data_IF_460542988963
#
_entry.id   IF_460542988963
#
_cell.length_a   1.000
_cell.length_b   1.000
_cell.length_c   1.000
_cell.angle_alpha   90.00
_cell.angle_beta   90.00
_cell.angle_gamma   90.00
#
_symmetry.space_group_name_H-M   'P 1'
#
loop_
_entity.id
_entity.type
_entity.pdbx_description
1 polymer ?
2 polymer ?
3 non-polymer ?
4 non-polymer ?
5 non-polymer ?
6 non-polymer ?
7 water ?
#
# COMPACT_ATOMS: atom_id res chain seq x y z
N UNK A 1 -8.01 14.44 6.19
CA UNK A 1 -7.30 15.30 7.13
C UNK A 1 -5.83 14.89 7.32
N UNK A 2 -5.03 15.76 7.97
CA UNK A 2 -3.72 15.37 8.49
C UNK A 2 -3.79 15.23 10.00
N UNK A 3 -3.90 13.99 10.47
CA UNK A 3 -4.22 13.74 11.88
C UNK A 3 -2.95 13.71 12.74
N UNK A 4 -2.96 14.50 13.80
CA UNK A 4 -1.83 14.57 14.73
C UNK A 4 -1.99 13.50 15.79
N UNK A 5 -0.94 13.28 16.54
CA UNK A 5 -0.93 12.09 17.35
C UNK A 5 -0.82 12.41 18.82
N UNK A 6 -1.22 13.64 19.18
CA UNK A 6 -1.27 14.07 20.57
C UNK A 6 -2.20 13.19 21.42
N UNK A 7 -3.28 12.72 20.79
CA UNK A 7 -4.28 11.86 21.41
C UNK A 7 -4.38 10.58 20.58
N UNK A 8 -4.98 9.52 21.11
CA UNK A 8 -5.23 8.34 20.27
C UNK A 8 -6.09 8.73 19.06
N UNK A 9 -5.71 8.27 17.86
CA UNK A 9 -6.41 8.65 16.62
C UNK A 9 -7.69 7.83 16.45
N UNK A 10 -8.66 8.14 17.32
CA UNK A 10 -9.99 7.57 17.29
C UNK A 10 -10.89 8.40 16.39
N UNK A 11 -11.57 7.72 15.48
CA UNK A 11 -12.36 8.39 14.47
C UNK A 11 -13.71 7.67 14.33
N UNK A 12 -14.65 8.37 13.71
CA UNK A 12 -15.93 7.82 13.32
C UNK A 12 -15.79 6.74 12.26
N UNK A 13 -16.48 5.63 12.50
CA UNK A 13 -16.74 4.67 11.45
C UNK A 13 -18.22 4.35 11.37
N UNK A 14 -18.64 3.91 10.18
CA UNK A 14 -20.03 3.51 9.93
C UNK A 14 -20.01 2.21 9.15
N UNK A 15 -20.62 1.21 9.78
CA UNK A 15 -20.62 -0.11 9.22
C UNK A 15 -21.99 -0.73 9.47
N UNK A 16 -22.58 -1.23 8.40
CA UNK A 16 -23.92 -1.82 8.45
C UNK A 16 -24.98 -0.90 9.04
N UNK A 17 -24.78 0.40 8.85
CA UNK A 17 -25.68 1.40 9.39
C UNK A 17 -25.47 1.74 10.86
N UNK A 18 -24.41 1.18 11.44
CA UNK A 18 -24.07 1.42 12.83
C UNK A 18 -22.90 2.40 12.94
N UNK A 19 -23.03 3.33 13.88
CA UNK A 19 -22.00 4.35 14.12
C UNK A 19 -21.13 3.84 15.25
N UNK A 20 -19.83 3.75 14.98
CA UNK A 20 -18.89 3.28 16.00
C UNK A 20 -17.68 4.21 15.99
N UNK A 21 -16.76 3.91 16.89
CA UNK A 21 -15.48 4.61 16.98
C UNK A 21 -14.37 3.61 16.79
N UNK A 22 -13.36 3.99 16.02
CA UNK A 22 -12.22 3.09 15.79
C UNK A 22 -10.87 3.80 15.80
N UNK A 23 -9.82 3.04 16.09
CA UNK A 23 -8.46 3.54 16.23
C UNK A 23 -7.72 3.33 14.91
N UNK A 24 -7.17 4.40 14.34
CA UNK A 24 -6.36 4.28 13.11
C UNK A 24 -4.97 3.77 13.49
N UNK A 25 -4.69 2.52 13.13
CA UNK A 25 -3.57 1.77 13.68
C UNK A 25 -2.60 1.37 12.57
N UNK A 26 -1.53 2.13 12.41
CA UNK A 26 -0.48 1.79 11.45
C UNK A 26 0.37 0.59 11.87
N UNK A 27 0.18 0.16 13.11
CA UNK A 27 0.81 -1.04 13.65
C UNK A 27 -0.05 -2.29 13.50
N UNK A 28 -1.16 -2.19 12.75
CA UNK A 28 -1.99 -3.37 12.46
C UNK A 28 -2.02 -3.64 10.96
N UNK A 29 -1.73 -4.88 10.58
CA UNK A 29 -1.77 -5.25 9.17
C UNK A 29 -3.22 -5.19 8.68
N UNK A 30 -4.15 -5.59 9.53
CA UNK A 30 -5.53 -5.79 9.15
C UNK A 30 -6.52 -5.14 10.08
N UNK A 31 -7.73 -4.99 9.63
CA UNK A 31 -8.76 -4.30 10.39
C UNK A 31 -9.49 -5.33 11.22
N UNK A 32 -9.68 -5.02 12.50
CA UNK A 32 -10.43 -5.90 13.39
C UNK A 32 -11.35 -5.05 14.26
N UNK A 33 -12.62 -5.46 14.27
CA UNK A 33 -13.66 -4.82 15.08
C UNK A 33 -14.12 -5.69 16.23
N UNK A 34 -14.64 -5.05 17.27
CA UNK A 34 -15.26 -5.78 18.37
C UNK A 34 -16.43 -6.60 17.81
N UNK A 35 -16.75 -7.69 18.51
CA UNK A 35 -17.84 -8.57 18.13
C UNK A 35 -19.05 -7.79 17.63
N UNK A 36 -19.56 -8.22 16.48
CA UNK A 36 -20.78 -7.67 15.90
C UNK A 36 -21.27 -8.70 14.87
N UNK A 37 -22.55 -8.64 14.53
CA UNK A 37 -23.02 -9.47 13.47
C UNK A 37 -22.84 -8.84 12.09
N UNK A 38 -22.12 -9.54 11.24
CA UNK A 38 -22.00 -9.10 9.88
C UNK A 38 -22.60 -10.17 8.99
N UNK A 39 -22.98 -9.80 7.76
CA UNK A 39 -23.62 -10.72 6.85
C UNK A 39 -22.62 -11.55 6.05
N UNK A 40 -23.03 -12.76 5.67
CA UNK A 40 -22.28 -13.55 4.72
C UNK A 40 -21.35 -14.57 5.37
N UNK A 41 -20.62 -15.24 4.51
CA UNK A 41 -19.70 -16.31 4.88
C UNK A 41 -18.51 -15.70 5.61
N UNK A 42 -17.98 -16.44 6.56
CA UNK A 42 -16.76 -16.02 7.24
C UNK A 42 -15.85 -17.21 7.42
N UNK A 43 -14.57 -16.95 7.65
CA UNK A 43 -13.58 -17.97 8.01
C UNK A 43 -12.95 -17.60 9.36
N UNK A 44 -12.73 -18.57 10.25
CA UNK A 44 -11.92 -18.31 11.44
C UNK A 44 -10.44 -18.03 11.12
N UNK A 45 -9.85 -17.10 11.86
CA UNK A 45 -8.41 -16.79 11.77
C UNK A 45 -7.88 -16.44 13.16
N UNK A 46 -6.56 -16.52 13.31
CA UNK A 46 -5.88 -16.02 14.50
C UNK A 46 -5.06 -14.78 14.19
N UNK A 47 -5.11 -13.78 15.06
CA UNK A 47 -4.26 -12.62 14.90
C UNK A 47 -3.54 -12.42 16.22
N UNK A 48 -2.31 -11.95 16.11
CA UNK A 48 -1.44 -11.85 17.27
C UNK A 48 -0.83 -10.47 17.41
N UNK A 49 -0.37 -10.23 18.62
CA UNK A 49 0.54 -9.11 18.86
C UNK A 49 1.00 -9.14 20.30
N UNK A 50 1.06 -7.98 20.94
CA UNK A 50 1.51 -7.88 22.33
C UNK A 50 0.48 -8.61 23.18
N UNK A 51 0.93 -9.55 23.99
CA UNK A 51 0.02 -10.29 24.85
C UNK A 51 -0.42 -11.61 24.23
N UNK A 52 -0.12 -11.84 22.95
CA UNK A 52 -0.42 -13.14 22.33
C UNK A 52 -1.49 -13.04 21.26
N UNK A 53 -2.24 -14.13 21.06
CA UNK A 53 -3.16 -14.26 19.92
C UNK A 53 -4.62 -14.32 20.41
N UNK A 54 -5.52 -13.88 19.52
CA UNK A 54 -6.96 -14.05 19.64
C UNK A 54 -7.56 -14.69 18.36
N UNK A 55 -8.67 -15.39 18.55
CA UNK A 55 -9.43 -16.01 17.45
C UNK A 55 -10.46 -15.00 16.94
N UNK A 56 -10.43 -14.73 15.64
CA UNK A 56 -11.40 -13.84 15.01
C UNK A 56 -12.14 -14.50 13.85
N UNK A 57 -13.23 -13.86 13.42
CA UNK A 57 -13.94 -14.22 12.20
C UNK A 57 -13.65 -13.26 11.04
N UNK A 58 -13.35 -13.81 9.87
CA UNK A 58 -13.03 -12.98 8.71
C UNK A 58 -14.17 -12.91 7.71
N UNK A 59 -14.69 -11.71 7.52
CA UNK A 59 -15.71 -11.45 6.51
C UNK A 59 -15.07 -10.70 5.36
N UNK A 60 -15.57 -10.92 4.14
CA UNK A 60 -15.01 -10.27 2.95
C UNK A 60 -15.97 -9.25 2.34
N UNK A 61 -15.39 -8.30 1.63
CA UNK A 61 -16.13 -7.29 0.89
C UNK A 61 -17.23 -6.63 1.73
N UNK A 62 -16.81 -6.08 2.88
CA UNK A 62 -17.72 -5.35 3.75
C UNK A 62 -17.50 -3.85 3.55
N UNK A 63 -18.57 -3.09 3.24
CA UNK A 63 -18.50 -1.63 3.17
C UNK A 63 -18.40 -1.02 4.56
N UNK A 64 -17.49 -0.07 4.71
CA UNK A 64 -17.24 0.59 5.97
C UNK A 64 -16.80 2.00 5.61
N UNK A 65 -17.38 2.98 6.29
CA UNK A 65 -16.98 4.37 6.09
C UNK A 65 -16.05 4.77 7.23
N UNK A 66 -14.88 5.30 6.90
CA UNK A 66 -13.89 5.67 7.92
C UNK A 66 -13.59 7.16 7.78
N UNK A 67 -14.06 7.92 8.75
CA UNK A 67 -13.83 9.35 8.76
C UNK A 67 -14.37 9.94 7.45
N UNK A 68 -15.48 9.39 6.98
CA UNK A 68 -16.16 9.92 5.80
C UNK A 68 -15.77 9.30 4.48
N UNK A 69 -14.71 8.51 4.48
CA UNK A 69 -14.14 7.94 3.26
C UNK A 69 -14.71 6.52 3.17
N UNK A 70 -15.26 6.16 2.01
CA UNK A 70 -15.80 4.83 1.81
C UNK A 70 -14.69 3.83 1.52
N UNK A 71 -14.75 2.72 2.24
CA UNK A 71 -13.94 1.57 1.92
C UNK A 71 -14.84 0.35 1.76
N UNK A 72 -14.28 -0.66 1.11
CA UNK A 72 -14.90 -1.97 1.05
C UNK A 72 -13.76 -2.96 1.18
N UNK A 73 -13.80 -3.83 2.17
CA UNK A 73 -12.74 -4.82 2.25
C UNK A 73 -12.98 -5.89 3.30
N UNK A 74 -11.89 -6.53 3.72
CA UNK A 74 -11.98 -7.65 4.62
C UNK A 74 -11.96 -7.09 6.01
N UNK A 75 -12.90 -7.55 6.83
CA UNK A 75 -13.06 -7.05 8.19
C UNK A 75 -13.03 -8.27 9.09
N UNK A 76 -12.14 -8.24 10.09
CA UNK A 76 -12.14 -9.28 11.10
C UNK A 76 -12.99 -8.83 12.28
N UNK A 77 -13.58 -9.81 12.93
CA UNK A 77 -14.44 -9.56 14.07
C UNK A 77 -14.07 -10.47 15.22
N UNK A 78 -13.87 -9.89 16.39
CA UNK A 78 -13.47 -10.70 17.53
C UNK A 78 -13.11 -9.89 18.76
N UNK A 79 -12.48 -10.55 19.75
CA UNK A 79 -12.30 -9.96 21.09
C UNK A 79 -11.15 -8.94 21.18
N UNK A 80 -11.09 -8.03 20.22
CA UNK A 80 -10.13 -6.94 20.31
C UNK A 80 -10.62 -5.96 21.36
N UNK A 81 -9.68 -5.32 22.09
CA UNK A 81 -10.03 -4.35 23.12
C UNK A 81 -10.65 -3.07 22.57
N UNK A 82 -10.31 -2.71 21.33
CA UNK A 82 -10.85 -1.49 20.70
C UNK A 82 -11.01 -1.79 19.20
N UNK A 83 -12.04 -1.24 18.56
CA UNK A 83 -12.10 -1.29 17.09
C UNK A 83 -10.84 -0.67 16.48
N UNK A 84 -10.28 -1.38 15.50
CA UNK A 84 -8.99 -1.07 14.93
C UNK A 84 -9.05 -1.06 13.40
N UNK A 85 -8.69 0.08 12.82
CA UNK A 85 -8.51 0.21 11.39
C UNK A 85 -7.03 -0.06 11.09
N UNK A 86 -6.77 -1.10 10.32
CA UNK A 86 -5.41 -1.49 10.00
C UNK A 86 -5.01 -0.99 8.64
N UNK A 87 -3.81 -1.39 8.22
CA UNK A 87 -3.21 -0.88 7.01
C UNK A 87 -4.03 -1.20 5.76
N UNK A 88 -4.67 -2.37 5.77
CA UNK A 88 -5.51 -2.81 4.65
C UNK A 88 -6.48 -1.72 4.25
N UNK A 89 -7.13 -1.11 5.23
CA UNK A 89 -8.11 -0.07 4.95
C UNK A 89 -7.54 1.34 5.07
N UNK A 90 -6.50 1.54 5.88
CA UNK A 90 -5.82 2.84 5.87
C UNK A 90 -5.30 3.13 4.46
N UNK A 91 -4.77 2.12 3.78
CA UNK A 91 -4.36 2.33 2.38
C UNK A 91 -5.52 2.74 1.49
N UNK A 92 -6.64 2.03 1.62
CA UNK A 92 -7.85 2.31 0.83
C UNK A 92 -8.32 3.77 0.96
N UNK A 93 -8.20 4.34 2.14
CA UNK A 93 -8.67 5.69 2.36
C UNK A 93 -7.55 6.72 2.10
N UNK A 94 -6.40 6.23 1.65
CA UNK A 94 -5.33 7.11 1.15
C UNK A 94 -4.29 7.54 2.17
N UNK A 95 -4.17 6.79 3.28
CA UNK A 95 -3.34 7.21 4.42
C UNK A 95 -1.86 7.06 4.13
N UNK A 96 -1.12 8.08 4.54
CA UNK A 96 0.32 7.98 4.66
C UNK A 96 0.79 8.56 5.98
N UNK A 97 2.02 8.20 6.33
CA UNK A 97 2.70 8.73 7.49
C UNK A 97 3.63 9.80 6.92
N UNK A 98 3.62 10.95 7.56
CA UNK A 98 4.35 12.13 7.12
C UNK A 98 5.16 12.77 8.24
N UNK A 99 6.45 12.97 7.98
CA UNK A 99 7.28 13.75 8.89
C UNK A 99 8.51 14.29 8.20
N UNK B 1 9.91 12.37 5.12
CA UNK B 1 9.25 12.11 3.85
C UNK B 1 7.80 11.62 4.06
N UNK B 2 7.31 10.86 3.09
CA UNK B 2 5.97 10.34 3.11
C UNK B 2 6.12 8.82 2.98
N UNK B 3 5.50 8.10 3.92
CA UNK B 3 5.63 6.65 4.05
C UNK B 3 4.27 6.04 3.68
N UNK B 4 4.29 5.20 2.65
CA UNK B 4 3.11 4.42 2.24
C UNK B 4 2.78 3.41 3.35
N UNK B 5 1.57 2.86 3.32
CA UNK B 5 1.20 1.81 4.28
C UNK B 5 0.84 0.51 3.56
N UNK B 6 1.29 0.37 2.31
CA UNK B 6 1.09 -0.88 1.59
C UNK B 6 1.90 -1.98 2.26
N UNK B 7 2.99 -1.59 2.93
CA UNK B 7 3.87 -2.49 3.66
C UNK B 7 4.01 -1.90 5.07
N UNK B 8 4.52 -2.70 6.00
CA UNK B 8 4.63 -2.26 7.40
C UNK B 8 5.58 -1.07 7.39
N UNK B 9 5.27 -0.02 8.17
CA UNK B 9 6.17 1.12 8.21
C UNK B 9 7.38 0.94 9.14
N UNK B 10 8.38 0.24 8.63
CA UNK B 10 9.57 -0.12 9.39
C UNK B 10 10.65 0.85 9.03
N UNK B 11 11.39 1.29 10.06
CA UNK B 11 12.44 2.27 9.91
C UNK B 11 13.59 1.81 10.79
N UNK B 12 14.81 2.24 10.47
CA UNK B 12 15.95 2.06 11.35
C UNK B 12 15.95 3.07 12.50
N UNK B 13 16.17 2.58 13.72
CA UNK B 13 16.40 3.47 14.85
C UNK B 13 17.78 3.16 15.41
N UNK B 14 18.28 4.08 16.21
CA UNK B 14 19.58 3.97 16.84
C UNK B 14 19.40 4.31 18.30
N UNK B 15 19.75 3.37 19.17
CA UNK B 15 19.61 3.55 20.61
C UNK B 15 20.82 2.93 21.31
N UNK B 16 21.51 3.72 22.14
CA UNK B 16 22.73 3.27 22.82
C UNK B 16 23.82 2.77 21.87
N UNK B 17 23.85 3.36 20.68
CA UNK B 17 24.78 2.94 19.62
C UNK B 17 24.43 1.68 18.84
N UNK B 18 23.26 1.09 19.12
CA UNK B 18 22.81 -0.08 18.37
C UNK B 18 21.79 0.31 17.32
N UNK B 19 21.86 -0.36 16.18
CA UNK B 19 20.94 -0.16 15.07
C UNK B 19 19.83 -1.20 15.26
N UNK B 20 18.58 -0.76 15.13
CA UNK B 20 17.45 -1.68 15.25
C UNK B 20 16.36 -1.25 14.27
N UNK B 21 15.49 -2.18 13.91
CA UNK B 21 14.34 -1.92 13.06
C UNK B 21 13.13 -1.75 13.98
N UNK B 22 12.34 -0.71 13.76
CA UNK B 22 11.12 -0.52 14.54
C UNK B 22 9.97 -0.10 13.64
N UNK B 23 8.77 -0.25 14.19
CA UNK B 23 7.54 -0.04 13.46
C UNK B 23 6.92 1.29 13.90
N UNK B 24 6.63 2.19 12.97
CA UNK B 24 5.96 3.46 13.28
C UNK B 24 4.47 3.20 13.54
N UNK B 25 4.05 3.36 14.79
CA UNK B 25 2.84 2.68 15.28
C UNK B 25 1.87 3.64 15.90
N UNK B 26 0.91 4.13 15.11
CA UNK B 26 -0.09 5.07 15.63
C UNK B 26 -1.09 4.41 16.58
N UNK B 27 -1.10 3.09 16.59
CA UNK B 27 -1.89 2.31 17.55
C UNK B 27 -1.27 2.03 18.90
N UNK B 28 -0.10 2.58 19.15
CA UNK B 28 0.62 2.42 20.42
C UNK B 28 0.73 3.77 21.14
N UNK B 29 0.31 3.82 22.41
CA UNK B 29 0.53 5.04 23.17
C UNK B 29 2.02 5.36 23.44
N UNK B 30 2.79 4.31 23.53
CA UNK B 30 4.14 4.34 24.03
C UNK B 30 5.14 3.64 23.12
N UNK B 31 6.44 3.85 23.35
CA UNK B 31 7.50 3.22 22.58
C UNK B 31 8.02 1.99 23.35
N UNK B 32 8.01 0.84 22.69
CA UNK B 32 8.24 -0.42 23.37
C UNK B 32 9.25 -1.19 22.54
N UNK B 33 10.39 -1.49 23.16
CA UNK B 33 11.47 -2.25 22.54
C UNK B 33 11.64 -3.66 23.09
N UNK B 34 12.07 -4.56 22.21
CA UNK B 34 12.42 -5.92 22.61
C UNK B 34 13.49 -5.87 23.69
N UNK B 35 13.58 -6.96 24.46
CA UNK B 35 14.47 -7.00 25.62
C UNK B 35 15.88 -6.55 25.25
N UNK B 36 16.39 -5.63 26.04
CA UNK B 36 17.73 -5.09 25.89
C UNK B 36 18.15 -4.47 27.21
N UNK B 37 19.45 -4.25 27.37
CA UNK B 37 19.95 -3.56 28.55
C UNK B 37 19.98 -2.07 28.33
N UNK B 38 19.36 -1.32 29.24
CA UNK B 38 19.57 0.12 29.28
C UNK B 38 20.09 0.55 30.63
N UNK B 39 20.80 1.69 30.67
CA UNK B 39 21.30 2.23 31.93
C UNK B 39 20.29 3.00 32.78
N UNK B 40 20.50 2.93 34.09
CA UNK B 40 19.83 3.83 35.04
C UNK B 40 18.61 3.26 35.74
N UNK B 41 17.90 4.14 36.43
CA UNK B 41 16.73 3.79 37.22
C UNK B 41 15.59 3.37 36.28
N UNK B 42 14.72 2.49 36.76
CA UNK B 42 13.57 2.07 35.99
C UNK B 42 12.46 1.70 36.93
N UNK B 43 11.27 1.50 36.36
CA UNK B 43 10.10 1.11 37.14
C UNK B 43 9.35 0.09 36.32
N UNK B 44 8.73 -0.90 36.98
CA UNK B 44 7.96 -1.91 36.23
C UNK B 44 6.56 -1.39 35.85
N UNK B 45 6.09 -1.72 34.65
CA UNK B 45 4.76 -1.36 34.21
C UNK B 45 4.08 -2.54 33.50
N UNK B 46 2.75 -2.55 33.48
CA UNK B 46 1.97 -3.56 32.76
C UNK B 46 1.33 -2.82 31.62
N UNK B 47 1.51 -3.29 30.38
CA UNK B 47 0.85 -2.71 29.22
C UNK B 47 -0.02 -3.74 28.50
N UNK B 48 -1.08 -3.25 27.89
CA UNK B 48 -2.00 -4.12 27.17
C UNK B 48 -1.84 -4.03 25.66
N UNK B 49 -2.07 -5.16 25.01
CA UNK B 49 -2.22 -5.14 23.58
C UNK B 49 -3.37 -6.03 23.14
N UNK B 50 -3.26 -6.46 21.89
CA UNK B 50 -4.29 -7.24 21.25
C UNK B 50 -4.70 -8.53 21.92
N UNK B 51 -3.74 -9.24 22.54
CA UNK B 51 -4.00 -10.56 23.12
C UNK B 51 -3.94 -10.66 24.64
N UNK B 52 -3.68 -9.54 25.31
CA UNK B 52 -3.53 -9.53 26.75
C UNK B 52 -2.44 -8.57 27.17
N UNK B 53 -1.79 -8.83 28.30
CA UNK B 53 -0.91 -7.85 28.93
C UNK B 53 0.49 -8.43 29.02
N UNK B 54 1.48 -7.54 29.01
CA UNK B 54 2.86 -7.90 29.28
C UNK B 54 3.49 -6.95 30.28
N UNK B 55 4.44 -7.49 31.04
CA UNK B 55 5.28 -6.70 31.92
C UNK B 55 6.39 -6.04 31.11
N UNK B 56 6.67 -4.77 31.41
CA UNK B 56 7.83 -4.09 30.85
C UNK B 56 8.61 -3.35 31.94
N UNK B 57 9.85 -2.93 31.63
CA UNK B 57 10.60 -1.93 32.40
C UNK B 57 10.52 -0.58 31.70
N UNK B 58 10.24 0.44 32.47
CA UNK B 58 10.14 1.81 31.95
C UNK B 58 11.41 2.58 32.27
N UNK B 59 12.09 3.08 31.25
CA UNK B 59 13.25 3.90 31.42
C UNK B 59 12.94 5.29 30.86
N UNK B 60 13.34 6.34 31.57
CA UNK B 60 13.00 7.69 31.14
C UNK B 60 14.22 8.39 30.54
N UNK B 61 13.94 9.39 29.71
CA UNK B 61 14.96 10.26 29.17
C UNK B 61 16.12 9.50 28.49
N UNK B 62 15.71 8.57 27.63
CA UNK B 62 16.61 7.81 26.79
C UNK B 62 16.69 8.47 25.41
N UNK B 63 17.91 8.78 24.95
CA UNK B 63 18.05 9.26 23.58
C UNK B 63 17.89 8.16 22.56
N UNK B 64 17.11 8.45 21.51
CA UNK B 64 16.86 7.49 20.45
C UNK B 64 16.79 8.27 19.13
N UNK B 65 17.42 7.77 18.07
CA UNK B 65 17.28 8.43 16.77
C UNK B 65 16.33 7.62 15.91
N UNK B 66 15.29 8.27 15.40
CA UNK B 66 14.23 7.59 14.65
C UNK B 66 14.20 8.20 13.24
N UNK B 67 14.55 7.36 12.26
CA UNK B 67 14.72 7.76 10.88
C UNK B 67 15.23 9.20 10.73
N UNK B 68 16.40 9.42 11.32
CA UNK B 68 17.13 10.66 11.13
C UNK B 68 16.81 11.73 12.15
N UNK B 69 15.84 11.46 13.01
CA UNK B 69 15.37 12.47 13.94
C UNK B 69 15.79 12.13 15.35
N UNK B 70 16.53 13.04 15.98
CA UNK B 70 16.91 12.86 17.36
C UNK B 70 15.67 13.05 18.24
N UNK B 71 15.47 12.10 19.16
CA UNK B 71 14.42 12.16 20.17
C UNK B 71 15.01 11.79 21.53
N UNK B 72 14.35 12.27 22.58
CA UNK B 72 14.70 11.87 23.94
C UNK B 72 13.39 11.61 24.63
N UNK B 73 13.20 10.40 25.13
CA UNK B 73 12.00 10.13 25.90
C UNK B 73 11.94 8.79 26.57
N UNK B 74 10.73 8.42 26.98
CA UNK B 74 10.54 7.17 27.69
C UNK B 74 10.55 5.99 26.76
N UNK B 75 11.21 4.93 27.18
CA UNK B 75 11.25 3.69 26.43
C UNK B 75 10.85 2.59 27.40
N UNK B 76 9.87 1.79 26.99
CA UNK B 76 9.49 0.59 27.71
C UNK B 76 10.19 -0.62 27.07
N UNK B 77 10.68 -1.53 27.90
CA UNK B 77 11.42 -2.69 27.38
C UNK B 77 10.77 -3.96 27.88
N UNK B 78 10.52 -4.90 26.98
CA UNK B 78 9.89 -6.14 27.35
C UNK B 78 9.65 -7.01 26.13
N UNK B 79 8.84 -8.06 26.31
CA UNK B 79 8.60 -9.10 25.30
C UNK B 79 7.60 -8.70 24.19
N UNK B 80 7.75 -7.53 23.62
CA UNK B 80 7.05 -7.14 22.40
C UNK B 80 7.56 -7.93 21.20
N UNK B 81 6.67 -8.36 20.29
CA UNK B 81 7.09 -9.16 19.13
C UNK B 81 7.94 -8.35 18.16
N UNK B 82 7.71 -7.05 18.14
CA UNK B 82 8.45 -6.15 17.26
C UNK B 82 8.68 -4.83 18.02
N UNK B 83 9.81 -4.17 17.72
CA UNK B 83 10.09 -2.84 18.28
C UNK B 83 9.07 -1.87 17.72
N UNK B 84 8.50 -1.04 18.59
CA UNK B 84 7.37 -0.19 18.29
C UNK B 84 7.74 1.24 18.67
N UNK B 85 7.59 2.17 17.72
CA UNK B 85 7.61 3.58 18.00
C UNK B 85 6.16 4.08 18.09
N UNK B 86 5.77 4.49 19.30
CA UNK B 86 4.38 4.86 19.57
C UNK B 86 4.24 6.36 19.57
N UNK B 87 3.05 6.82 19.93
CA UNK B 87 2.68 8.22 19.72
C UNK B 87 3.58 9.21 20.45
N UNK B 88 4.04 8.80 21.62
CA UNK B 88 4.91 9.65 22.43
C UNK B 88 6.13 10.17 21.66
N UNK B 89 6.76 9.30 20.89
CA UNK B 89 7.91 9.70 20.05
C UNK B 89 7.54 10.07 18.62
N UNK B 90 6.44 9.54 18.07
CA UNK B 90 6.03 10.03 16.74
C UNK B 90 5.74 11.53 16.80
N UNK B 91 5.11 11.97 17.89
CA UNK B 91 4.81 13.39 18.04
C UNK B 91 6.09 14.22 18.15
N UNK B 92 7.03 13.69 18.92
CA UNK B 92 8.31 14.34 19.07
C UNK B 92 9.00 14.59 17.74
N UNK B 93 8.91 13.63 16.82
CA UNK B 93 9.59 13.78 15.52
C UNK B 93 8.73 14.49 14.47
N UNK B 94 7.51 14.88 14.83
CA UNK B 94 6.63 15.61 13.92
C UNK B 94 5.82 14.76 12.94
N UNK B 95 5.59 13.51 13.29
CA UNK B 95 4.93 12.56 12.39
C UNK B 95 3.41 12.70 12.49
N UNK B 96 2.75 12.81 11.34
CA UNK B 96 1.29 12.85 11.23
C UNK B 96 0.75 11.76 10.31
N UNK B 97 -0.55 11.48 10.46
CA UNK B 97 -1.26 10.54 9.60
C UNK B 97 -2.11 11.34 8.64
N UNK B 98 -1.82 11.25 7.36
CA UNK B 98 -2.50 12.09 6.37
C UNK B 98 -3.36 11.27 5.41
N UNK B 99 -4.59 11.69 5.18
CA UNK B 99 -5.35 11.16 4.05
C UNK B 99 -6.35 12.16 3.48
N UNK C 1 13.76 -12.76 -23.63
CA UNK C 1 12.63 -13.67 -23.55
C UNK C 1 11.30 -12.97 -23.85
N UNK C 2 10.27 -13.75 -24.07
CA UNK C 2 8.94 -13.22 -24.15
C UNK C 2 8.17 -13.64 -22.91
N UNK C 3 7.63 -12.64 -22.22
CA UNK C 3 7.12 -12.76 -20.86
C UNK C 3 5.58 -12.75 -20.85
N UNK C 4 5.00 -13.71 -20.14
CA UNK C 4 3.55 -13.84 -20.06
C UNK C 4 2.94 -12.88 -19.06
N UNK C 5 1.62 -12.71 -19.14
CA UNK C 5 0.98 -11.73 -18.28
C UNK C 5 -0.08 -12.36 -17.38
N UNK C 6 -0.06 -13.68 -17.25
CA UNK C 6 -1.00 -14.37 -16.36
C UNK C 6 -0.73 -13.99 -14.91
N UNK C 7 0.55 -13.77 -14.60
CA UNK C 7 0.99 -13.17 -13.35
C UNK C 7 1.57 -11.77 -13.57
N UNK C 8 1.69 -10.99 -12.51
CA UNK C 8 2.35 -9.68 -12.59
C UNK C 8 3.77 -9.81 -13.12
N UNK C 9 4.16 -8.95 -14.06
CA UNK C 9 5.49 -9.05 -14.58
C UNK C 9 6.53 -8.39 -13.65
N UNK C 10 6.81 -9.09 -12.55
CA UNK C 10 7.80 -8.67 -11.58
C UNK C 10 9.20 -9.20 -11.93
N UNK C 11 10.20 -8.33 -11.86
CA UNK C 11 11.58 -8.70 -12.19
C UNK C 11 12.48 -8.14 -11.10
N UNK C 12 13.67 -8.73 -10.91
CA UNK C 12 14.63 -8.14 -9.99
C UNK C 12 15.37 -7.02 -10.69
N UNK C 13 15.54 -5.89 -10.01
CA UNK C 13 16.41 -4.87 -10.55
C UNK C 13 17.57 -4.65 -9.58
N UNK C 14 18.65 -4.08 -10.10
CA UNK C 14 19.80 -3.69 -9.29
C UNK C 14 20.08 -2.20 -9.47
N UNK C 15 20.08 -1.48 -8.36
CA UNK C 15 20.36 -0.06 -8.37
C UNK C 15 21.31 0.25 -7.21
N UNK C 16 22.54 0.62 -7.53
CA UNK C 16 23.51 1.03 -6.50
C UNK C 16 23.90 -0.06 -5.52
N UNK C 17 24.04 -1.28 -6.01
CA UNK C 17 24.14 -2.43 -5.11
C UNK C 17 22.92 -2.70 -4.24
N UNK C 18 21.75 -2.21 -4.60
CA UNK C 18 20.53 -2.68 -3.94
C UNK C 18 19.83 -3.65 -4.88
N UNK C 19 19.30 -4.76 -4.36
CA UNK C 19 18.48 -5.69 -5.14
C UNK C 19 17.03 -5.36 -4.83
N UNK C 20 16.18 -5.19 -5.83
CA UNK C 20 14.78 -4.88 -5.55
C UNK C 20 13.88 -5.58 -6.54
N UNK C 21 12.62 -5.74 -6.15
CA UNK C 21 11.64 -6.28 -7.08
C UNK C 21 10.88 -5.14 -7.76
N UNK C 22 10.72 -5.18 -9.08
CA UNK C 22 9.95 -4.13 -9.76
C UNK C 22 9.02 -4.67 -10.85
N UNK C 23 7.98 -3.88 -11.11
CA UNK C 23 6.90 -4.24 -12.01
C UNK C 23 7.12 -3.59 -13.37
N UNK C 24 7.20 -4.45 -14.39
CA UNK C 24 7.30 -3.99 -15.78
C UNK C 24 5.95 -3.43 -16.21
N UNK C 25 5.87 -2.10 -16.35
CA UNK C 25 4.59 -1.38 -16.39
C UNK C 25 4.40 -0.49 -17.63
N UNK C 26 3.75 -1.02 -18.65
CA UNK C 26 3.49 -0.27 -19.88
C UNK C 26 2.48 0.86 -19.72
N UNK C 27 1.77 0.85 -18.60
CA UNK C 27 0.91 1.97 -18.24
C UNK C 27 1.57 3.07 -17.43
N UNK C 28 2.89 3.02 -17.29
CA UNK C 28 3.66 4.04 -16.61
C UNK C 28 4.58 4.79 -17.60
N UNK C 29 4.48 6.11 -17.65
CA UNK C 29 5.35 6.91 -18.53
C UNK C 29 6.80 6.81 -18.07
N UNK C 30 6.97 6.81 -16.76
CA UNK C 30 8.25 6.94 -16.10
C UNK C 30 8.53 5.85 -15.10
N UNK C 31 9.75 5.79 -14.59
CA UNK C 31 10.18 4.77 -13.66
C UNK C 31 10.17 5.38 -12.25
N UNK C 32 9.57 4.68 -11.29
CA UNK C 32 9.33 5.22 -9.98
C UNK C 32 9.62 4.14 -8.98
N UNK C 33 10.45 4.45 -8.00
CA UNK C 33 10.85 3.48 -6.98
C UNK C 33 10.35 3.93 -5.62
N UNK C 34 10.13 2.95 -4.75
CA UNK C 34 9.79 3.19 -3.36
C UNK C 34 10.90 4.00 -2.69
N UNK C 35 10.56 4.66 -1.59
CA UNK C 35 11.47 5.53 -0.86
C UNK C 35 12.84 4.88 -0.71
N UNK C 36 13.87 5.64 -1.06
CA UNK C 36 15.27 5.21 -0.94
C UNK C 36 16.15 6.46 -1.12
N UNK C 37 17.42 6.36 -0.73
CA UNK C 37 18.32 7.47 -0.91
C UNK C 37 19.18 7.27 -2.13
N UNK C 38 19.18 8.25 -3.00
CA UNK C 38 20.06 8.20 -4.15
C UNK C 38 20.97 9.41 -4.07
N UNK C 39 22.14 9.33 -4.72
CA UNK C 39 23.02 10.49 -4.73
C UNK C 39 22.60 11.56 -5.72
N UNK C 40 22.99 12.79 -5.45
CA UNK C 40 22.98 13.82 -6.47
C UNK C 40 21.82 14.77 -6.25
N UNK C 41 21.70 15.75 -7.14
CA UNK C 41 20.64 16.72 -7.04
C UNK C 41 19.36 16.05 -7.52
N UNK C 42 18.26 16.53 -6.97
CA UNK C 42 16.93 16.05 -7.35
C UNK C 42 16.00 17.22 -7.41
N UNK C 43 14.89 17.03 -8.12
CA UNK C 43 13.88 18.06 -8.28
C UNK C 43 12.52 17.42 -7.94
N UNK C 44 11.68 18.15 -7.19
CA UNK C 44 10.35 17.66 -6.87
C UNK C 44 9.46 17.61 -8.11
N UNK C 45 8.61 16.59 -8.19
CA UNK C 45 7.68 16.43 -9.29
C UNK C 45 6.42 15.77 -8.74
N UNK C 46 5.29 15.95 -9.45
CA UNK C 46 4.05 15.21 -9.15
C UNK C 46 3.79 14.21 -10.25
N UNK C 47 3.43 13.00 -9.88
CA UNK C 47 2.94 12.04 -10.87
C UNK C 47 1.57 11.48 -10.48
N UNK C 48 0.82 11.13 -11.50
CA UNK C 48 -0.60 10.92 -11.36
C UNK C 48 -0.97 9.56 -11.89
N UNK C 49 -1.90 8.90 -11.20
CA UNK C 49 -2.63 7.80 -11.80
C UNK C 49 -4.03 7.63 -11.24
N UNK C 50 -4.42 6.37 -11.09
CA UNK C 50 -5.71 6.05 -10.51
C UNK C 50 -5.63 6.50 -9.05
N UNK C 51 -6.59 7.31 -8.62
CA UNK C 51 -6.63 7.70 -7.22
C UNK C 51 -6.08 9.08 -6.97
N UNK C 52 -5.30 9.63 -7.89
CA UNK C 52 -4.74 10.97 -7.68
C UNK C 52 -3.24 11.03 -7.97
N UNK C 53 -2.58 12.03 -7.38
CA UNK C 53 -1.14 12.24 -7.63
C UNK C 53 -0.32 12.04 -6.37
N UNK C 54 0.94 11.66 -6.52
CA UNK C 54 1.88 11.65 -5.40
C UNK C 54 3.07 12.54 -5.74
N UNK C 55 3.70 13.10 -4.72
CA UNK C 55 4.92 13.90 -4.89
C UNK C 55 6.14 13.01 -4.78
N UNK C 56 7.01 13.15 -5.79
CA UNK C 56 8.21 12.31 -5.89
C UNK C 56 9.44 13.20 -6.04
N UNK C 57 10.62 12.60 -5.88
CA UNK C 57 11.88 13.26 -6.23
C UNK C 57 12.48 12.70 -7.51
N UNK C 58 12.89 13.59 -8.41
CA UNK C 58 13.48 13.19 -9.68
C UNK C 58 15.00 13.26 -9.67
N UNK C 59 15.64 12.11 -9.86
CA UNK C 59 17.10 12.05 -9.99
C UNK C 59 17.45 11.71 -11.43
N UNK C 60 18.46 12.36 -11.99
CA UNK C 60 18.83 12.06 -13.37
C UNK C 60 20.08 11.20 -13.43
N UNK C 61 20.19 10.48 -14.54
CA UNK C 61 21.40 9.72 -14.89
C UNK C 61 21.74 8.70 -13.81
N UNK C 62 20.72 7.94 -13.42
CA UNK C 62 20.88 6.86 -12.46
C UNK C 62 21.01 5.55 -13.22
N UNK C 63 22.08 4.79 -12.93
CA UNK C 63 22.16 3.47 -13.55
C UNK C 63 21.27 2.46 -12.86
N UNK C 64 20.56 1.66 -13.65
CA UNK C 64 19.77 0.58 -13.11
C UNK C 64 19.93 -0.64 -14.04
N UNK C 65 20.12 -1.81 -13.43
CA UNK C 65 20.27 -3.06 -14.17
C UNK C 65 18.95 -3.81 -14.10
N UNK C 66 18.39 -4.16 -15.24
CA UNK C 66 17.06 -4.76 -15.31
C UNK C 66 17.13 -6.00 -16.18
N UNK C 67 16.96 -7.18 -15.59
CA UNK C 67 17.11 -8.44 -16.30
C UNK C 67 18.35 -8.47 -17.18
N UNK C 68 19.51 -8.29 -16.56
CA UNK C 68 20.77 -8.34 -17.30
C UNK C 68 20.89 -7.30 -18.40
N UNK C 69 20.04 -6.28 -18.32
CA UNK C 69 20.19 -5.11 -19.17
C UNK C 69 20.55 -3.91 -18.34
N UNK C 70 21.62 -3.22 -18.71
CA UNK C 70 22.12 -2.09 -17.96
C UNK C 70 21.59 -0.80 -18.58
N UNK C 71 20.86 -0.02 -17.81
CA UNK C 71 20.22 1.18 -18.33
C UNK C 71 20.58 2.36 -17.44
N UNK C 72 20.67 3.53 -18.06
CA UNK C 72 20.90 4.77 -17.31
C UNK C 72 19.79 5.74 -17.67
N UNK C 73 19.13 6.29 -16.66
CA UNK C 73 18.11 7.29 -16.93
C UNK C 73 17.58 8.00 -15.70
N UNK C 74 16.50 8.75 -15.93
CA UNK C 74 15.83 9.51 -14.90
C UNK C 74 15.01 8.55 -14.07
N UNK C 75 15.08 8.75 -12.78
CA UNK C 75 14.41 7.86 -11.84
C UNK C 75 13.67 8.71 -10.83
N UNK C 76 12.39 8.43 -10.66
CA UNK C 76 11.59 9.10 -9.63
C UNK C 76 11.56 8.27 -8.37
N UNK C 77 11.60 8.92 -7.22
CA UNK C 77 11.54 8.26 -5.94
C UNK C 77 10.44 8.84 -5.07
N UNK C 78 9.64 7.98 -4.46
CA UNK C 78 8.49 8.47 -3.70
C UNK C 78 7.58 7.36 -3.25
N UNK C 79 6.38 7.73 -2.75
CA UNK C 79 5.49 6.79 -2.07
C UNK C 79 4.65 5.97 -3.03
N UNK C 80 5.32 5.35 -4.00
CA UNK C 80 4.66 4.43 -4.88
C UNK C 80 4.43 3.15 -4.10
N UNK C 81 3.27 2.51 -4.31
CA UNK C 81 2.98 1.22 -3.69
C UNK C 81 3.92 0.11 -4.10
N UNK C 82 4.50 0.17 -5.30
CA UNK C 82 5.44 -0.85 -5.78
C UNK C 82 6.47 -0.18 -6.68
N UNK C 83 7.66 -0.76 -6.76
CA UNK C 83 8.69 -0.27 -7.67
C UNK C 83 8.19 -0.51 -9.09
N UNK C 84 8.30 0.52 -9.94
CA UNK C 84 7.75 0.49 -11.29
C UNK C 84 8.81 0.83 -12.34
N UNK C 85 8.95 -0.05 -13.32
CA UNK C 85 9.75 0.24 -14.53
C UNK C 85 8.78 0.70 -15.59
N UNK C 86 8.85 1.97 -15.93
CA UNK C 86 7.99 2.53 -16.96
C UNK C 86 8.61 2.56 -18.34
N UNK C 87 7.88 3.19 -19.24
CA UNK C 87 8.15 3.12 -20.68
C UNK C 87 9.49 3.75 -21.03
N UNK C 88 9.90 4.74 -20.24
CA UNK C 88 11.23 5.31 -20.43
C UNK C 88 12.36 4.28 -20.39
N UNK C 89 12.37 3.41 -19.39
CA UNK C 89 13.38 2.34 -19.26
C UNK C 89 13.00 1.08 -20.02
N UNK C 90 11.71 0.82 -20.19
CA UNK C 90 11.34 -0.32 -21.03
C UNK C 90 11.84 -0.12 -22.45
N UNK C 91 11.67 1.09 -22.97
CA UNK C 91 12.11 1.39 -24.32
C UNK C 91 13.63 1.25 -24.40
N UNK C 92 14.31 1.72 -23.37
CA UNK C 92 15.77 1.71 -23.39
C UNK C 92 16.30 0.28 -23.52
N UNK C 93 15.64 -0.69 -22.89
CA UNK C 93 16.11 -2.07 -22.95
C UNK C 93 15.50 -2.94 -24.07
N UNK C 94 14.77 -2.33 -24.99
CA UNK C 94 14.23 -3.03 -26.16
C UNK C 94 12.96 -3.82 -25.91
N UNK C 95 12.18 -3.43 -24.89
CA UNK C 95 10.94 -4.14 -24.57
C UNK C 95 9.78 -3.65 -25.46
N UNK C 96 8.98 -4.58 -25.96
CA UNK C 96 7.82 -4.23 -26.79
C UNK C 96 6.66 -5.05 -26.26
N UNK C 97 5.45 -4.64 -26.61
CA UNK C 97 4.27 -5.48 -26.39
C UNK C 97 3.92 -6.14 -27.69
N UNK C 98 3.77 -7.45 -27.64
CA UNK C 98 3.46 -8.24 -28.80
C UNK C 98 2.23 -9.10 -28.66
N UNK C 99 1.34 -8.96 -29.63
CA UNK C 99 0.26 -9.92 -29.82
C UNK C 99 -0.19 -9.96 -31.26
N UNK D 1 0.05 -6.96 -33.43
CA UNK D 1 1.10 -5.98 -33.69
C UNK D 1 2.26 -6.03 -32.67
N UNK D 2 3.28 -5.24 -32.98
CA UNK D 2 4.53 -5.21 -32.24
C UNK D 2 4.70 -3.78 -31.74
N UNK D 3 4.18 -3.48 -30.56
CA UNK D 3 3.99 -2.11 -30.14
C UNK D 3 5.22 -1.66 -29.37
N UNK D 4 5.85 -0.63 -29.90
CA UNK D 4 6.98 -0.04 -29.22
C UNK D 4 6.40 0.90 -28.17
N UNK D 5 7.23 1.28 -27.21
CA UNK D 5 6.67 1.91 -26.02
C UNK D 5 7.20 3.33 -25.92
N UNK D 6 7.54 3.92 -27.06
CA UNK D 6 8.01 5.28 -27.04
C UNK D 6 6.86 6.26 -26.79
N UNK D 7 5.64 5.87 -27.20
CA UNK D 7 4.42 6.60 -26.89
C UNK D 7 3.51 5.67 -26.08
N UNK D 8 2.49 6.21 -25.45
CA UNK D 8 1.55 5.37 -24.68
C UNK D 8 0.90 4.38 -25.66
N UNK D 9 0.82 3.08 -25.29
CA UNK D 9 0.32 2.06 -26.22
C UNK D 9 -1.22 2.09 -26.28
N UNK D 10 -1.77 3.08 -26.98
CA UNK D 10 -3.19 3.23 -27.18
C UNK D 10 -3.69 2.41 -28.38
N UNK D 11 -4.82 1.74 -28.18
CA UNK D 11 -5.45 0.95 -29.21
C UNK D 11 -6.95 1.24 -29.21
N UNK D 12 -7.65 0.76 -30.24
CA UNK D 12 -9.12 0.80 -30.29
C UNK D 12 -9.72 -0.40 -29.58
N UNK D 13 -10.72 -0.16 -28.73
CA UNK D 13 -11.56 -1.24 -28.24
C UNK D 13 -13.00 -1.01 -28.64
N UNK D 14 -13.74 -2.11 -28.77
CA UNK D 14 -15.16 -2.04 -29.06
C UNK D 14 -15.90 -2.76 -27.94
N UNK D 15 -16.83 -2.03 -27.34
CA UNK D 15 -17.60 -2.57 -26.23
C UNK D 15 -19.04 -2.10 -26.34
N UNK D 16 -19.95 -3.06 -26.38
CA UNK D 16 -21.36 -2.74 -26.56
C UNK D 16 -21.66 -1.91 -27.79
N UNK D 17 -20.92 -2.16 -28.87
CA UNK D 17 -21.02 -1.37 -30.10
C UNK D 17 -20.32 -0.02 -30.15
N UNK D 18 -19.70 0.38 -29.04
CA UNK D 18 -19.06 1.69 -28.93
C UNK D 18 -17.55 1.54 -29.14
N UNK D 19 -16.95 2.49 -29.85
CA UNK D 19 -15.51 2.50 -30.04
C UNK D 19 -14.88 3.47 -29.06
N UNK D 20 -13.82 2.99 -28.41
CA UNK D 20 -13.11 3.82 -27.45
C UNK D 20 -11.62 3.62 -27.64
N UNK D 21 -10.85 4.54 -27.10
CA UNK D 21 -9.39 4.34 -27.11
C UNK D 21 -8.99 3.82 -25.73
N UNK D 22 -8.10 2.83 -25.71
CA UNK D 22 -7.71 2.27 -24.42
C UNK D 22 -6.22 1.97 -24.38
N UNK D 23 -5.68 2.06 -23.17
CA UNK D 23 -4.25 1.87 -22.89
C UNK D 23 -3.95 0.43 -22.47
N UNK D 24 -3.06 -0.19 -23.21
CA UNK D 24 -2.61 -1.52 -22.89
C UNK D 24 -1.60 -1.49 -21.75
N UNK D 25 -1.99 -2.04 -20.61
CA UNK D 25 -1.41 -1.70 -19.32
C UNK D 25 -0.96 -2.95 -18.58
N UNK D 26 0.32 -3.30 -18.70
CA UNK D 26 0.86 -4.48 -18.02
C UNK D 26 0.98 -4.23 -16.51
N UNK D 27 0.87 -2.97 -16.11
CA UNK D 27 0.81 -2.60 -14.69
C UNK D 27 -0.56 -2.62 -14.05
N UNK D 28 -1.57 -3.12 -14.77
CA UNK D 28 -2.92 -3.24 -14.23
C UNK D 28 -3.35 -4.71 -14.13
N UNK D 29 -3.79 -5.17 -12.98
CA UNK D 29 -4.30 -6.53 -12.91
C UNK D 29 -5.58 -6.69 -13.70
N UNK D 30 -6.40 -5.66 -13.68
CA UNK D 30 -7.76 -5.66 -14.24
C UNK D 30 -8.04 -4.59 -15.28
N UNK D 31 -9.15 -4.73 -15.98
CA UNK D 31 -9.51 -3.84 -17.06
C UNK D 31 -10.54 -2.87 -16.48
N UNK D 32 -10.25 -1.58 -16.60
CA UNK D 32 -11.05 -0.55 -15.99
C UNK D 32 -11.37 0.49 -17.05
N UNK D 33 -12.66 0.79 -17.21
CA UNK D 33 -13.10 1.72 -18.21
C UNK D 33 -13.71 2.98 -17.59
N UNK D 34 -13.60 4.08 -18.31
CA UNK D 34 -14.25 5.33 -17.91
C UNK D 34 -15.76 5.13 -17.78
N UNK D 35 -16.34 5.97 -16.93
CA UNK D 35 -17.77 5.92 -16.69
C UNK D 35 -18.57 5.69 -17.97
N UNK D 36 -19.42 4.67 -17.94
CA UNK D 36 -20.28 4.30 -19.06
C UNK D 36 -21.37 3.37 -18.51
N UNK D 37 -22.45 3.19 -19.26
CA UNK D 37 -23.51 2.28 -18.84
C UNK D 37 -23.30 0.91 -19.47
N UNK D 38 -23.32 -0.14 -18.66
CA UNK D 38 -23.28 -1.49 -19.21
C UNK D 38 -24.50 -2.24 -18.72
N UNK D 39 -24.88 -3.29 -19.46
CA UNK D 39 -26.05 -4.04 -19.01
C UNK D 39 -25.67 -5.05 -17.93
N UNK D 40 -26.65 -5.45 -17.14
CA UNK D 40 -26.45 -6.61 -16.30
C UNK D 40 -26.21 -6.20 -14.86
N UNK D 41 -25.98 -7.20 -14.02
CA UNK D 41 -25.80 -6.92 -12.60
C UNK D 41 -24.37 -6.45 -12.43
N UNK D 42 -24.13 -5.71 -11.36
CA UNK D 42 -22.78 -5.32 -11.01
C UNK D 42 -22.63 -5.30 -9.50
N UNK D 43 -21.37 -5.38 -9.03
CA UNK D 43 -21.06 -5.29 -7.62
C UNK D 43 -20.01 -4.20 -7.47
N UNK D 44 -20.08 -3.43 -6.38
CA UNK D 44 -19.06 -2.40 -6.20
C UNK D 44 -17.75 -3.00 -5.71
N UNK D 45 -16.65 -2.42 -6.16
CA UNK D 45 -15.31 -2.86 -5.79
C UNK D 45 -14.40 -1.65 -5.61
N UNK D 46 -13.32 -1.84 -4.84
CA UNK D 46 -12.24 -0.85 -4.68
C UNK D 46 -11.01 -1.37 -5.38
N UNK D 47 -10.34 -0.50 -6.13
CA UNK D 47 -9.07 -0.86 -6.76
C UNK D 47 -8.05 0.24 -6.47
N UNK D 48 -6.81 -0.17 -6.27
CA UNK D 48 -5.78 0.71 -5.75
C UNK D 48 -4.82 1.05 -6.86
N UNK D 49 -4.45 2.33 -6.95
CA UNK D 49 -3.48 2.83 -7.90
C UNK D 49 -2.34 3.56 -7.21
N UNK D 50 -1.57 4.30 -8.01
CA UNK D 50 -0.43 5.08 -7.56
C UNK D 50 -0.83 6.14 -6.51
N UNK D 51 -2.03 6.70 -6.65
CA UNK D 51 -2.39 7.90 -5.89
C UNK D 51 -3.40 7.63 -4.79
N UNK D 52 -3.83 6.38 -4.65
CA UNK D 52 -4.92 6.01 -3.77
C UNK D 52 -5.87 5.06 -4.47
N UNK D 53 -7.09 4.97 -3.94
CA UNK D 53 -8.06 3.99 -4.43
C UNK D 53 -9.25 4.71 -5.00
N UNK D 54 -9.95 4.00 -5.89
CA UNK D 54 -11.22 4.43 -6.43
C UNK D 54 -12.23 3.31 -6.29
N UNK D 55 -13.48 3.71 -6.23
CA UNK D 55 -14.60 2.77 -6.20
C UNK D 55 -15.09 2.57 -7.62
N UNK D 56 -15.29 1.32 -8.02
CA UNK D 56 -15.74 1.00 -9.39
C UNK D 56 -16.92 0.03 -9.34
N UNK D 57 -17.59 -0.10 -10.48
CA UNK D 57 -18.63 -1.11 -10.66
C UNK D 57 -18.07 -2.27 -11.47
N UNK D 58 -18.22 -3.48 -10.95
CA UNK D 58 -17.75 -4.70 -11.61
C UNK D 58 -18.84 -5.43 -12.38
N UNK D 59 -18.65 -5.56 -13.69
CA UNK D 59 -19.59 -6.26 -14.54
C UNK D 59 -18.94 -7.52 -15.05
N UNK D 60 -19.65 -8.64 -15.05
CA UNK D 60 -19.04 -9.87 -15.49
C UNK D 60 -19.46 -10.28 -16.91
N UNK D 61 -18.56 -11.03 -17.53
CA UNK D 61 -18.78 -11.67 -18.82
C UNK D 61 -19.22 -10.67 -19.87
N UNK D 62 -18.49 -9.57 -19.96
CA UNK D 62 -18.74 -8.56 -20.97
C UNK D 62 -17.82 -8.77 -22.17
N UNK D 63 -18.40 -8.97 -23.38
CA UNK D 63 -17.59 -9.00 -24.60
C UNK D 63 -16.92 -7.69 -24.94
N UNK D 64 -15.64 -7.74 -25.29
CA UNK D 64 -14.92 -6.56 -25.68
C UNK D 64 -13.92 -6.95 -26.76
N UNK D 65 -13.83 -6.15 -27.83
CA UNK D 65 -12.87 -6.42 -28.88
C UNK D 65 -11.70 -5.43 -28.74
N UNK D 66 -10.49 -5.98 -28.63
CA UNK D 66 -9.30 -5.19 -28.36
C UNK D 66 -8.38 -5.30 -29.58
N UNK D 67 -8.22 -4.18 -30.27
CA UNK D 67 -7.37 -4.12 -31.45
C UNK D 67 -7.74 -5.27 -32.39
N UNK D 68 -9.03 -5.46 -32.58
CA UNK D 68 -9.54 -6.58 -33.38
C UNK D 68 -9.44 -8.00 -32.85
N UNK D 69 -9.14 -8.21 -31.57
CA UNK D 69 -9.13 -9.56 -31.01
C UNK D 69 -10.30 -9.72 -30.05
N UNK D 70 -10.94 -10.89 -30.07
CA UNK D 70 -12.12 -11.16 -29.26
C UNK D 70 -11.71 -11.45 -27.82
N UNK D 71 -12.39 -10.81 -26.87
CA UNK D 71 -12.25 -11.12 -25.48
C UNK D 71 -13.63 -11.05 -24.80
N UNK D 72 -13.74 -11.72 -23.66
CA UNK D 72 -14.92 -11.67 -22.83
C UNK D 72 -14.45 -11.75 -21.40
N UNK D 73 -14.84 -10.78 -20.59
CA UNK D 73 -14.20 -10.69 -19.28
C UNK D 73 -14.93 -9.81 -18.30
N UNK D 74 -14.37 -9.74 -17.09
CA UNK D 74 -14.82 -8.77 -16.11
C UNK D 74 -14.34 -7.38 -16.50
N UNK D 75 -15.26 -6.44 -16.50
CA UNK D 75 -14.91 -5.08 -16.81
C UNK D 75 -15.31 -4.25 -15.59
N UNK D 76 -14.38 -3.45 -15.09
CA UNK D 76 -14.64 -2.46 -14.07
C UNK D 76 -14.89 -1.09 -14.67
N UNK D 77 -15.84 -0.35 -14.10
CA UNK D 77 -16.26 0.94 -14.61
C UNK D 77 -16.21 1.97 -13.51
N UNK D 78 -15.47 3.04 -13.75
CA UNK D 78 -15.32 4.03 -12.70
C UNK D 78 -14.38 5.15 -13.13
N UNK D 79 -13.94 5.94 -12.15
CA UNK D 79 -13.26 7.20 -12.44
C UNK D 79 -11.78 7.00 -12.70
N UNK D 80 -11.46 6.16 -13.67
CA UNK D 80 -10.11 6.09 -14.21
C UNK D 80 -9.86 7.24 -15.17
N UNK D 81 -8.65 7.80 -15.10
CA UNK D 81 -8.29 8.85 -16.03
C UNK D 81 -8.32 8.41 -17.48
N UNK D 82 -8.07 7.14 -17.75
CA UNK D 82 -8.02 6.64 -19.13
C UNK D 82 -8.58 5.21 -19.13
N UNK D 83 -9.17 4.80 -20.25
CA UNK D 83 -9.56 3.40 -20.36
C UNK D 83 -8.32 2.52 -20.30
N UNK D 84 -8.39 1.45 -19.51
CA UNK D 84 -7.24 0.59 -19.26
C UNK D 84 -7.59 -0.87 -19.55
N UNK D 85 -6.78 -1.48 -20.40
CA UNK D 85 -6.84 -2.94 -20.61
C UNK D 85 -5.73 -3.55 -19.76
N UNK D 86 -6.16 -4.30 -18.77
CA UNK D 86 -5.28 -4.92 -17.78
C UNK D 86 -4.92 -6.33 -18.18
N UNK D 87 -4.12 -6.97 -17.34
CA UNK D 87 -3.51 -8.24 -17.70
C UNK D 87 -4.52 -9.33 -17.98
N UNK D 88 -5.66 -9.27 -17.28
CA UNK D 88 -6.75 -10.21 -17.49
C UNK D 88 -7.13 -10.31 -18.97
N UNK D 89 -7.28 -9.18 -19.66
CA UNK D 89 -7.59 -9.21 -21.09
C UNK D 89 -6.36 -9.17 -22.02
N UNK D 90 -5.21 -8.66 -21.56
CA UNK D 90 -4.01 -8.76 -22.36
C UNK D 90 -3.68 -10.24 -22.58
N UNK D 91 -3.92 -11.04 -21.55
CA UNK D 91 -3.62 -12.46 -21.67
C UNK D 91 -4.61 -13.16 -22.60
N UNK D 92 -5.87 -12.73 -22.59
CA UNK D 92 -6.82 -13.31 -23.56
C UNK D 92 -6.47 -13.06 -25.02
N UNK D 93 -5.86 -11.93 -25.32
CA UNK D 93 -5.50 -11.63 -26.71
C UNK D 93 -4.09 -12.08 -27.06
N UNK D 94 -3.38 -12.73 -26.13
CA UNK D 94 -2.12 -13.38 -26.43
C UNK D 94 -0.94 -12.45 -26.32
N UNK D 95 -1.05 -11.43 -25.46
CA UNK D 95 -0.01 -10.40 -25.34
C UNK D 95 1.16 -10.88 -24.47
N UNK D 96 2.37 -10.61 -24.91
CA UNK D 96 3.56 -10.83 -24.08
C UNK D 96 4.41 -9.57 -24.10
N UNK D 97 5.29 -9.45 -23.12
CA UNK D 97 6.31 -8.43 -23.06
C UNK D 97 7.59 -9.04 -23.64
N UNK D 98 8.12 -8.48 -24.71
CA UNK D 98 9.24 -9.09 -25.42
C UNK D 98 10.48 -8.19 -25.36
N UNK D 99 11.52 -8.67 -24.68
CA UNK D 99 12.82 -8.01 -24.65
C UNK D 99 13.98 -9.03 -24.74
N UNK E 1 3.28 -15.08 11.73
CA UNK E 1 3.88 -13.95 12.52
C UNK E 1 2.72 -13.09 13.01
N UNK E 2 2.85 -12.49 14.21
CA UNK E 2 1.80 -11.58 14.69
C UNK E 2 1.75 -10.32 13.84
N UNK E 3 0.58 -9.66 13.84
CA UNK E 3 0.32 -8.59 12.90
C UNK E 3 -0.50 -7.43 13.42
N UNK E 4 -0.82 -7.41 14.70
CA UNK E 4 -1.60 -6.32 15.27
C UNK E 4 -0.99 -5.76 16.57
N UNK E 5 -0.31 -4.63 16.43
CA UNK E 5 0.49 -4.15 17.55
C UNK E 5 -0.14 -2.95 18.26
N UNK E 6 -1.46 -3.02 18.42
CA UNK E 6 -2.15 -2.22 19.44
C UNK E 6 -1.35 -2.21 20.74
N UNK E 7 -1.21 -1.04 21.34
CA UNK E 7 -0.58 -1.02 22.67
C UNK E 7 -1.15 0.12 23.50
N UNK E 8 -1.56 -0.20 24.72
CA UNK E 8 -2.21 0.73 25.63
C UNK E 8 -1.32 0.98 26.83
N UNK E 9 -1.08 2.26 27.13
CA UNK E 9 -0.32 2.67 28.31
C UNK E 9 -0.82 2.04 29.60
N UNK E 10 0.04 2.00 30.62
CA UNK E 10 -0.35 1.43 31.90
C UNK E 10 -1.43 2.25 32.58
N UNK F 3 -0.12 9.69 -16.39
CA UNK F 3 1.25 9.43 -15.85
C UNK F 3 1.51 7.95 -15.55
N UNK F 4 0.93 7.48 -14.47
CA UNK F 4 1.25 6.14 -14.04
C UNK F 4 0.06 5.27 -13.66
N UNK F 5 -0.39 4.46 -14.58
CA UNK F 5 -1.65 3.77 -14.31
C UNK F 5 -1.46 2.35 -13.78
N UNK F 6 -0.55 2.17 -12.85
CA UNK F 6 -0.65 1.08 -11.88
C UNK F 6 -2.08 0.84 -11.38
N UNK F 7 -2.46 -0.41 -11.33
CA UNK F 7 -3.75 -0.75 -10.76
C UNK F 7 -3.74 -2.13 -10.10
N UNK F 8 -4.11 -2.15 -8.83
CA UNK F 8 -4.12 -3.36 -8.04
C UNK F 8 -5.56 -3.87 -7.87
N UNK F 9 -5.74 -5.18 -7.94
CA UNK F 9 -7.07 -5.80 -7.95
C UNK F 9 -7.78 -5.69 -6.59
#
# INVERSE_FOLDING_TARGET
PQITLWKRPLVTIRIGGQLKEALLNTGADNTVLEEMNLPGKWKPKMIGGIGGFIKVRQYDQIPIEICGHKAIGTVLVGPTPVNIIGRDLLTQIGCTLNF
PQITLWKRPLVTIRIGGQLKEALLNTGADNTVLEEMNLPGKWKPKMIGGIGGFIKVRQYDQIPIEICGHKAIGTVLVGPTPVNIIGRDLLTQIGCTLNF
PQITLWKRPLVTIRIGGQLKEALLNTGADNTVLEEMNLPGKWKPKMIGGIGGFIKVRQYDQIPIEICGHKAIGTVLVGPTPVNIIGRDLLTQIGCTLNF
PQITLWKRPLVTIRIGGQLKEALLNTGADNTVLEEMNLPGKWKPKMIGGIGGFIKVRQYDQIPIEICGHKAIGTVLVGPTPVNIIGRDLLTQIGCTLNF
RPGNFLQNRP
RPGNFLQNRP
#
